data_IF_245427075756
#
_entry.id   IF_245427075756
#
_cell.length_a   1.000
_cell.length_b   1.000
_cell.length_c   1.000
_cell.angle_alpha   90.00
_cell.angle_beta   90.00
_cell.angle_gamma   90.00
#
_symmetry.space_group_name_H-M   'P 1'
#
loop_
_entity.id
_entity.type
_entity.pdbx_description
1 polymer ?
#
# COMPACT_ATOMS: atom_id res chain seq x y z
N UNK A 1 -0.34 -1.48 1.60
CA UNK A 1 -0.46 0.04 1.34
C UNK A 1 1.16 -0.01 -0.08
N UNK A 2 0.68 1.02 -1.27
CA UNK A 2 1.62 1.15 -2.21
C UNK A 2 2.72 1.46 -1.49
N UNK A 3 3.94 0.99 -1.92
CA UNK A 3 4.96 1.50 -1.55
C UNK A 3 5.39 3.28 -2.25
N UNK A 4 4.94 3.73 -3.40
CA UNK A 4 4.52 5.05 -4.18
C UNK A 4 3.13 5.09 -3.98
N UNK A 5 2.79 6.37 -3.36
CA UNK A 5 1.42 7.05 -3.19
C UNK A 5 1.74 8.27 -4.18
N UNK A 6 1.01 8.51 -5.87
CA UNK A 6 0.98 9.96 -6.44
C UNK A 6 -0.32 10.55 -5.46
N UNK A 7 0.21 12.13 -5.89
CA UNK A 7 -0.82 12.68 -4.97
C UNK A 7 -2.24 12.70 -5.81
N UNK A 8 -2.59 12.13 -7.22
CA UNK A 8 -3.63 11.85 -7.47
C UNK A 8 -4.41 13.37 -8.13
N UNK A 9 -3.81 14.40 -8.41
CA UNK A 9 -4.47 15.78 -8.67
C UNK A 9 -3.66 16.68 -9.41
N UNK A 10 -2.34 16.25 -9.96
CA UNK A 10 -1.75 17.03 -10.73
C UNK A 10 -1.72 16.44 -11.72
N UNK A 11 -1.40 17.31 -12.97
CA UNK A 11 -1.51 17.12 -14.69
C UNK A 11 -1.29 15.76 -14.85
N UNK A 12 -0.15 14.82 -14.36
CA UNK A 12 0.67 13.81 -14.50
C UNK A 12 -0.41 12.84 -14.10
N UNK A 13 -0.98 12.73 -12.50
CA UNK A 13 -2.10 12.27 -11.93
C UNK A 13 -3.59 12.27 -12.58
N UNK A 14 -3.74 13.44 -13.49
CA UNK A 14 -5.10 13.44 -13.91
C UNK A 14 -5.26 12.77 -15.64
N UNK A 15 -4.23 12.96 -16.13
CA UNK A 15 -3.32 11.87 -17.26
C UNK A 15 -3.42 10.46 -17.22
N UNK A 16 -3.64 9.74 -15.93
CA UNK A 16 -3.08 8.36 -15.56
C UNK A 16 -2.13 8.32 -15.16
N UNK A 17 -0.65 9.21 -15.59
CA UNK A 17 0.76 8.55 -14.91
C UNK A 17 0.93 9.35 -14.02
N UNK A 18 0.27 8.41 -12.73
CA UNK A 18 0.44 8.39 -11.85
C UNK A 18 1.82 8.20 -11.25
N UNK A 19 2.52 7.29 -11.87
CA UNK A 19 4.02 6.70 -11.53
C UNK A 19 5.13 7.29 -11.35
N UNK A 20 5.01 8.28 -12.01
CA UNK A 20 6.13 9.76 -12.52
C UNK A 20 5.71 11.07 -11.78
N UNK A 21 4.72 10.95 -11.14
CA UNK A 21 3.97 12.09 -9.98
C UNK A 21 4.94 12.78 -9.26
N UNK A 22 5.36 14.05 -10.02
CA UNK A 22 6.42 15.12 -8.61
C UNK A 22 5.88 15.12 -7.46
N UNK A 23 5.33 15.20 -7.14
CA UNK A 23 4.28 14.84 -5.48
C UNK A 23 3.95 13.54 -5.16
N UNK A 24 4.61 12.74 -5.07
CA UNK A 24 4.60 11.12 -5.03
C UNK A 24 4.87 11.14 -3.32
N UNK A 25 4.11 10.57 -2.49
CA UNK A 25 4.88 10.36 -1.16
C UNK A 25 5.18 8.53 -0.91
N UNK A 26 6.00 8.34 -0.42
CA UNK A 26 6.89 7.28 -0.13
C UNK A 26 6.61 7.19 1.36
N UNK A 27 5.98 5.90 1.53
CA UNK A 27 6.16 5.61 3.38
C UNK A 27 7.40 5.08 3.75
N UNK A 28 8.05 5.13 4.63
CA UNK A 28 9.73 5.27 4.99
C UNK A 28 10.77 5.97 4.21
N UNK A 29 9.94 7.33 3.47
CA UNK A 29 11.00 7.62 3.25
C UNK A 29 10.76 9.06 3.32
N UNK A 30 9.76 9.67 2.18
CA UNK A 30 9.49 11.00 2.74
C UNK A 30 8.22 11.20 3.85
N UNK A 31 7.90 10.25 4.16
CA UNK A 31 7.04 10.11 5.79
C UNK A 31 6.84 8.77 6.43
N UNK A 32 6.95 8.94 7.69
CA UNK A 32 6.74 7.57 8.14
C UNK A 32 6.36 6.31 8.12
N UNK A 33 7.07 5.15 7.97
CA UNK A 33 6.83 3.80 7.69
C UNK A 33 6.11 3.33 8.48
N UNK A 34 6.10 1.65 7.80
CA UNK A 34 5.54 0.81 8.63
C UNK A 34 6.78 -0.41 9.52
N UNK A 35 7.56 0.13 9.87
CA UNK A 35 8.72 -0.12 10.85
C UNK A 35 8.08 0.73 12.11
N UNK A 36 6.85 0.61 12.64
CA UNK A 36 6.22 1.48 13.44
C UNK A 36 5.12 0.52 14.16
N UNK A 37 4.31 0.80 15.41
CA UNK A 37 3.20 0.36 15.19
C UNK A 37 1.87 0.61 14.49
N UNK A 38 2.24 2.14 14.37
CA UNK A 38 0.95 2.71 13.51
C UNK A 38 1.32 3.46 12.40
N UNK A 39 1.23 3.77 11.27
CA UNK A 39 1.92 5.30 10.31
C UNK A 39 -0.06 5.90 10.18
N UNK A 40 0.43 7.11 9.76
CA UNK A 40 -0.92 7.75 9.17
C UNK A 40 -0.48 7.82 7.97
N UNK A 41 -1.82 7.00 6.94
CA UNK A 41 -1.79 7.18 5.50
C UNK A 41 -2.96 7.59 4.53
N UNK A 42 -3.20 8.47 3.52
CA UNK A 42 -4.74 8.35 2.60
C UNK A 42 -5.11 6.77 2.31
N UNK A 43 -6.61 7.16 3.23
CA UNK A 43 -7.56 6.00 2.86
C UNK A 43 -7.69 4.97 1.41
N UNK A 44 -7.89 6.27 0.09
CA UNK A 44 -7.39 5.94 -0.85
C UNK A 44 -6.53 4.89 -1.51
N UNK A 45 -5.82 4.55 -1.07
CA UNK A 45 -4.43 3.50 -1.42
C UNK A 45 -4.68 2.49 0.05
N UNK A 46 -5.82 2.10 0.28
CA UNK A 46 -5.96 1.48 1.40
C UNK A 46 -6.90 0.13 0.43
N UNK A 47 -6.32 -1.42 0.52
CA UNK A 47 -7.02 -2.56 -0.15
C UNK A 47 -7.38 -2.84 1.11
N UNK A 48 -8.79 -3.02 1.24
CA UNK A 48 -9.47 -3.81 2.14
C UNK A 48 -8.89 -5.53 2.24
N UNK A 49 -8.90 -6.09 3.58
CA UNK A 49 -8.44 -7.41 3.30
C UNK A 49 -9.37 -8.27 4.05
N UNK A 50 -10.45 -8.70 4.28
CA UNK A 50 -11.47 -9.66 4.74
C UNK A 50 -10.70 -10.50 5.54
N UNK A 51 -10.58 -10.51 6.54
CA UNK A 51 -9.22 -11.34 7.78
C UNK A 51 -10.51 -11.41 8.67
N UNK A 52 -10.40 -12.35 9.73
CA UNK A 52 -11.11 -12.17 11.27
C UNK A 52 -9.54 -12.27 12.11
N UNK A 53 -8.95 -12.54 11.95
CA UNK A 53 -7.45 -12.43 12.76
C UNK A 53 -6.47 -12.88 11.85
N UNK A 54 -5.24 -12.36 12.38
CA UNK A 54 -3.56 -12.10 11.71
C UNK A 54 -3.41 -13.53 11.54
N UNK A 55 -3.78 -14.40 12.00
CA UNK A 55 -3.48 -16.12 11.38
C UNK A 55 -4.90 -16.96 10.45
N UNK A 56 -5.91 -16.60 9.92
CA UNK A 56 -7.21 -16.34 9.46
C UNK A 56 -6.36 -16.55 7.59
N UNK A 57 -6.66 -17.79 7.17
CA UNK A 57 -6.70 -17.85 5.70
C UNK A 57 -7.48 -17.33 4.47
N UNK A 58 -6.65 -16.15 3.67
CA UNK A 58 -7.62 -15.51 2.36
C UNK A 58 -7.95 -16.41 1.69
N UNK A 59 -9.13 -16.70 0.99
CA UNK A 59 -10.02 -17.13 0.25
C UNK A 59 -9.19 -18.68 -0.34
N UNK A 60 -9.00 -18.97 -1.52
CA UNK A 60 -8.41 -20.14 -1.96
C UNK A 60 -7.18 -20.47 -1.77
N UNK A 61 -6.41 -19.01 -1.64
CA UNK A 61 -5.25 -19.26 -1.77
C UNK A 61 -4.19 -19.72 -0.68
N UNK A 62 -4.96 -19.72 0.93
CA UNK A 62 -4.14 -20.45 1.56
C UNK A 62 -3.14 -19.61 2.30
N UNK A 63 -2.86 -18.71 1.79
CA UNK A 63 -2.36 -17.51 2.62
C UNK A 63 -2.46 -16.67 3.91
N UNK A 64 -2.10 -16.52 5.03
CA UNK A 64 -2.17 -16.10 6.38
C UNK A 64 -2.19 -14.10 5.64
N UNK A 65 -2.74 -13.68 6.50
CA UNK A 65 -2.38 -12.02 6.44
C UNK A 65 -0.61 -11.45 6.62
N UNK A 66 -0.15 -12.40 7.43
CA UNK A 66 0.91 -12.39 7.60
C UNK A 66 2.37 -12.93 6.41
N UNK A 67 1.96 -13.78 5.92
CA UNK A 67 2.31 -14.26 4.08
C UNK A 67 1.54 -13.12 3.14
N UNK A 68 0.73 -12.83 3.06
CA UNK A 68 0.47 -11.66 2.34
C UNK A 68 0.62 -10.77 2.28
N UNK A 69 1.08 -10.17 3.45
CA UNK A 69 2.04 -8.38 3.99
C UNK A 69 3.35 -9.10 2.95
N UNK A 70 4.36 -10.40 2.98
CA UNK A 70 5.27 -9.82 1.76
C UNK A 70 4.81 -10.34 0.87
N UNK A 71 3.87 -10.78 0.08
CA UNK A 71 3.66 -10.87 -0.88
C UNK A 71 3.88 -10.15 -1.59
N UNK A 72 2.48 -9.18 -0.98
CA UNK A 72 2.25 -7.65 -1.56
C UNK A 72 3.61 -6.64 -1.67
N UNK A 73 4.68 -6.96 -0.65
CA UNK A 73 5.55 -5.83 -0.93
C UNK A 73 6.60 -6.15 -2.35
N UNK A 74 6.67 -7.81 -2.40
CA UNK A 74 7.46 -7.92 -3.67
C UNK A 74 6.77 -8.01 -4.82
N UNK A 75 4.86 -7.85 -4.96
CA UNK A 75 4.49 -7.23 -5.72
C UNK A 75 4.49 -5.99 -6.12
N UNK A 76 4.71 -5.15 -5.30
CA UNK A 76 4.79 -3.51 -5.39
C UNK A 76 5.62 -3.04 -5.76
N UNK A 77 6.93 -3.62 -6.29
CA UNK A 77 8.20 -3.41 -6.87
C UNK A 77 8.24 -3.66 -8.24
#
# INVERSE_FOLDING_TARGET
IPAVMPCGECDLCLKGRGTICRKQNMPGNHIDGGFASHIVVPSKYLCPVPVEDETSIFGDSGVTLKELSVIADAVTT
#
